data_IF_465825750218
#
_entry.id   IF_465825750218
#
_cell.length_a   1.000
_cell.length_b   1.000
_cell.length_c   1.000
_cell.angle_alpha   90.00
_cell.angle_beta   90.00
_cell.angle_gamma   90.00
#
_symmetry.space_group_name_H-M   'P 1'
#
loop_
_entity.id
_entity.type
_entity.pdbx_description
1 polymer ?
#
# COMPACT_ATOMS: atom_id res chain seq x y z
N UNK A 1 26.85 0.84 -31.85
CA UNK A 1 25.22 0.78 -32.02
C UNK A 1 25.33 -1.24 -31.94
N UNK A 2 26.15 -1.65 -31.17
CA UNK A 2 26.89 -2.85 -31.30
C UNK A 2 26.09 -4.10 -30.30
N UNK A 3 24.91 -2.96 -29.20
CA UNK A 3 24.28 -4.39 -27.97
C UNK A 3 23.20 -5.10 -29.33
N UNK A 4 22.50 -4.21 -30.41
CA UNK A 4 21.39 -4.87 -31.05
C UNK A 4 21.75 -6.30 -31.36
N UNK A 5 23.12 -6.20 -32.45
CA UNK A 5 24.19 -7.19 -32.82
C UNK A 5 24.36 -8.45 -32.01
N UNK A 6 24.97 -8.19 -31.07
CA UNK A 6 25.18 -8.93 -29.84
C UNK A 6 23.76 -9.84 -29.15
N UNK A 7 22.71 -9.27 -29.10
CA UNK A 7 21.39 -9.49 -28.43
C UNK A 7 20.61 -10.89 -29.85
N UNK A 8 21.21 -10.24 -31.43
CA UNK A 8 20.25 -10.41 -32.07
C UNK A 8 21.56 -12.29 -32.43
N UNK A 9 22.85 -12.21 -32.07
CA UNK A 9 23.33 -13.47 -32.18
C UNK A 9 23.07 -14.17 -31.48
N UNK A 10 23.05 -13.63 -29.89
CA UNK A 10 22.45 -14.67 -29.07
C UNK A 10 20.84 -15.38 -29.47
N UNK A 11 20.33 -14.55 -29.91
CA UNK A 11 19.19 -15.32 -30.33
C UNK A 11 19.32 -16.47 -31.11
N UNK A 12 20.17 -15.92 -32.13
CA UNK A 12 20.36 -17.37 -33.38
C UNK A 12 20.97 -18.53 -33.04
N UNK A 13 21.99 -18.48 -31.92
CA UNK A 13 22.11 -19.52 -30.74
C UNK A 13 21.57 -20.19 -30.55
N UNK A 14 20.40 -19.79 -29.72
CA UNK A 14 19.67 -20.12 -28.78
C UNK A 14 18.62 -20.89 -29.91
N UNK A 15 18.42 -19.94 -31.32
CA UNK A 15 17.67 -21.07 -32.02
C UNK A 15 17.96 -21.94 -32.33
N UNK A 16 19.82 -22.06 -32.79
CA UNK A 16 20.27 -23.18 -32.82
C UNK A 16 20.13 -24.83 -32.45
N UNK A 17 20.55 -24.28 -31.15
CA UNK A 17 19.99 -25.15 -29.72
C UNK A 17 18.26 -25.88 -29.68
N UNK A 18 18.02 -25.09 -29.95
CA UNK A 18 16.20 -25.65 -30.08
C UNK A 18 16.03 -26.68 -31.41
N UNK A 19 16.62 -26.19 -32.23
CA UNK A 19 16.26 -26.92 -33.85
C UNK A 19 17.46 -28.32 -33.38
N UNK A 20 19.02 -28.38 -32.70
CA UNK A 20 19.48 -29.67 -32.27
C UNK A 20 18.35 -30.55 -31.25
N UNK A 21 17.40 -29.81 -30.23
CA UNK A 21 17.01 -30.21 -29.20
C UNK A 21 15.22 -31.15 -29.97
N UNK A 22 15.51 -30.22 -31.40
CA UNK A 22 13.86 -31.41 -31.97
C UNK A 22 12.52 -30.22 -32.08
N UNK A 23 12.77 -29.21 -31.29
CA UNK A 23 11.83 -28.02 -31.18
C UNK A 23 11.74 -26.88 -32.09
N UNK A 24 11.08 -27.38 -33.23
CA UNK A 24 11.17 -26.24 -34.33
C UNK A 24 10.38 -25.04 -34.03
N UNK A 25 9.13 -24.99 -33.49
CA UNK A 25 8.12 -24.28 -33.32
C UNK A 25 9.71 -22.94 -32.53
N UNK A 26 9.97 -23.30 -31.81
CA UNK A 26 10.49 -22.59 -30.58
C UNK A 26 11.69 -21.76 -31.30
N UNK A 27 12.50 -22.50 -32.18
CA UNK A 27 13.32 -21.98 -32.81
C UNK A 27 13.40 -20.99 -33.84
N UNK A 28 11.96 -20.54 -34.54
CA UNK A 28 11.17 -20.28 -35.44
C UNK A 28 11.02 -18.86 -34.63
N UNK A 29 10.15 -19.11 -33.69
CA UNK A 29 10.16 -17.58 -32.68
C UNK A 29 11.09 -16.75 -32.14
N UNK A 30 12.36 -17.54 -31.69
CA UNK A 30 14.09 -17.35 -31.60
C UNK A 30 14.74 -16.47 -33.29
N UNK A 31 14.75 -17.24 -33.77
CA UNK A 31 14.81 -16.29 -35.58
C UNK A 31 14.32 -15.30 -35.61
N UNK A 32 12.65 -14.94 -35.98
CA UNK A 32 11.63 -13.77 -36.43
C UNK A 32 12.63 -12.81 -35.20
N UNK A 33 12.65 -13.67 -33.40
CA UNK A 33 12.95 -12.48 -32.43
C UNK A 33 14.88 -11.63 -33.38
N UNK A 34 15.05 -12.78 -33.78
CA UNK A 34 16.96 -12.24 -34.55
C UNK A 34 16.69 -10.97 -35.42
N UNK A 35 15.73 -11.79 -36.38
CA UNK A 35 15.57 -10.97 -37.66
C UNK A 35 14.73 -9.31 -37.13
N UNK A 36 13.74 -9.21 -36.22
CA UNK A 36 13.12 -7.79 -35.54
C UNK A 36 14.20 -7.11 -34.95
N UNK A 37 15.45 -7.84 -34.50
CA UNK A 37 16.42 -6.77 -33.92
C UNK A 37 17.81 -6.57 -34.76
N UNK A 38 18.11 -7.68 -35.10
CA UNK A 38 19.01 -7.54 -36.25
C UNK A 38 19.03 -7.92 -37.74
N UNK A 39 18.72 -7.86 -38.96
CA UNK A 39 18.82 -8.85 -40.15
C UNK A 39 20.06 -9.41 -40.41
N UNK A 40 19.86 -10.23 -40.08
CA UNK A 40 21.52 -11.66 -40.77
C UNK A 40 20.88 -12.30 -41.88
N UNK A 41 22.19 -12.48 -42.82
CA UNK A 41 22.14 -13.73 -43.69
C UNK A 41 22.03 -15.16 -43.06
N UNK A 42 22.31 -15.25 -41.76
CA UNK A 42 22.51 -16.63 -41.23
C UNK A 42 20.95 -16.39 -40.59
N UNK A 43 20.45 -15.69 -40.07
CA UNK A 43 19.13 -15.88 -39.36
C UNK A 43 17.95 -16.26 -40.43
N UNK A 44 18.03 -15.40 -41.65
CA UNK A 44 17.23 -16.03 -42.57
C UNK A 44 17.31 -16.98 -43.36
N UNK A 45 18.44 -17.61 -43.53
CA UNK A 45 18.83 -18.89 -43.96
C UNK A 45 18.03 -19.85 -42.88
N UNK A 46 18.20 -20.10 -41.96
CA UNK A 46 18.24 -20.62 -40.60
C UNK A 46 16.68 -20.30 -40.99
N UNK A 47 15.76 -19.90 -40.68
CA UNK A 47 14.10 -19.66 -40.92
C UNK A 47 13.46 -19.86 -42.07
N UNK A 48 14.18 -20.15 -43.47
CA UNK A 48 13.83 -20.87 -44.79
C UNK A 48 13.81 -22.20 -44.66
N UNK A 49 15.20 -22.79 -43.94
CA UNK A 49 15.13 -24.22 -43.35
C UNK A 49 14.27 -24.28 -42.71
N UNK A 50 13.49 -23.82 -41.34
CA UNK A 50 12.81 -23.95 -40.21
C UNK A 50 11.09 -23.94 -41.11
N UNK A 51 11.07 -23.50 -41.79
CA UNK A 51 9.92 -23.13 -42.98
C UNK A 51 9.73 -24.45 -43.65
N UNK A 52 10.74 -24.93 -44.53
CA UNK A 52 10.62 -26.01 -45.40
C UNK A 52 10.49 -27.52 -44.53
N UNK A 53 11.23 -27.34 -43.13
CA UNK A 53 11.05 -28.68 -42.29
C UNK A 53 9.20 -28.58 -42.11
N UNK A 54 9.39 -27.48 -41.74
CA UNK A 54 7.83 -26.90 -41.32
C UNK A 54 5.86 -27.73 -42.24
N UNK A 55 6.97 -27.54 -43.15
CA UNK A 55 5.55 -27.94 -44.03
C UNK A 55 5.35 -29.62 -44.65
N UNK A 56 6.43 -30.07 -44.68
CA UNK A 56 6.94 -32.03 -44.49
C UNK A 56 5.94 -32.81 -43.50
N UNK A 57 5.71 -32.24 -42.23
CA UNK A 57 4.96 -32.83 -41.14
C UNK A 57 3.69 -32.84 -41.34
N UNK A 58 2.58 -32.95 -42.00
CA UNK A 58 1.10 -32.58 -42.13
C UNK A 58 0.65 -33.85 -42.92
N UNK A 59 0.80 -34.97 -42.89
CA UNK A 59 -0.12 -36.32 -43.86
C UNK A 59 -0.95 -37.31 -43.08
N UNK A 60 -2.15 -36.78 -42.55
CA UNK A 60 -2.97 -38.05 -41.61
C UNK A 60 -4.79 -37.58 -41.87
N UNK A 61 -5.30 -37.73 -42.39
CA UNK A 61 -7.02 -38.27 -42.66
C UNK A 61 -7.90 -37.11 -41.90
N UNK A 62 -8.50 -36.67 -43.41
CA UNK A 62 -9.84 -36.89 -43.31
C UNK A 62 -11.18 -37.14 -42.30
N UNK A 63 -12.45 -36.42 -42.43
CA UNK A 63 -13.32 -35.89 -43.80
C UNK A 63 -14.24 -35.10 -42.86
N UNK A 64 -14.98 -33.89 -43.52
CA UNK A 64 -16.48 -34.17 -44.81
C UNK A 64 -16.70 -32.72 -45.32
N UNK A 65 -16.42 -32.65 -46.40
CA UNK A 65 -17.32 -31.35 -47.10
C UNK A 65 -18.62 -31.12 -47.08
N UNK A 66 -19.22 -29.79 -46.52
CA UNK A 66 -20.63 -29.61 -47.56
C UNK A 66 -20.46 -28.23 -47.84
N UNK A 67 -20.32 -27.75 -49.00
CA UNK A 67 -20.44 -26.70 -49.84
C UNK A 67 -22.07 -25.68 -50.16
N UNK A 68 -21.95 -24.38 -50.23
CA UNK A 68 -22.56 -23.48 -51.16
C UNK A 68 -22.71 -21.83 -50.21
N UNK A 69 -21.80 -21.35 -50.99
CA UNK A 69 -22.74 -20.56 -52.40
C UNK A 69 -23.40 -19.30 -51.80
N UNK A 70 -23.30 -17.90 -51.25
CA UNK A 70 -23.53 -16.81 -52.37
C UNK A 70 -23.42 -16.01 -52.32
N UNK A 71 -23.30 -15.17 -53.17
CA UNK A 71 -22.37 -13.17 -53.62
C UNK A 71 -23.44 -12.70 -52.73
N UNK A 72 -22.41 -11.38 -52.18
CA UNK A 72 -22.43 -10.05 -52.26
C UNK A 72 -21.55 -8.97 -52.82
N UNK A 73 -21.63 -8.31 -53.40
CA UNK A 73 -20.80 -7.30 -53.97
C UNK A 73 -21.39 -5.91 -53.53
N UNK A 74 -20.33 -4.65 -52.93
CA UNK A 74 -20.52 -3.73 -52.69
C UNK A 74 -19.26 -2.88 -51.96
N UNK A 75 -19.24 -1.41 -52.19
CA UNK A 75 -18.07 -1.15 -52.38
C UNK A 75 -17.36 -0.38 -51.03
N UNK A 76 -16.40 -0.22 -51.21
CA UNK A 76 -15.66 -0.88 -50.01
C UNK A 76 -15.55 1.27 -49.27
N UNK A 77 -16.32 1.30 -48.84
CA UNK A 77 -16.07 2.64 -47.85
C UNK A 77 -15.16 2.50 -46.78
N UNK A 78 -13.90 3.65 -47.09
CA UNK A 78 -13.37 3.80 -46.21
C UNK A 78 -13.70 4.40 -44.64
N UNK A 79 -13.66 3.83 -43.57
CA UNK A 79 -13.79 4.64 -42.50
C UNK A 79 -12.75 4.22 -42.00
N UNK A 80 -11.86 5.49 -41.58
CA UNK A 80 -10.57 5.43 -40.64
C UNK A 80 -11.04 5.06 -39.37
N UNK A 81 -10.38 3.84 -39.19
CA UNK A 81 -10.44 3.80 -37.43
C UNK A 81 -8.52 3.64 -36.79
N UNK A 82 -8.52 4.92 -36.17
CA UNK A 82 -7.79 5.31 -35.50
C UNK A 82 -8.13 4.67 -34.18
N UNK A 83 -7.92 3.42 -34.10
CA UNK A 83 -8.36 2.50 -32.68
C UNK A 83 -7.49 1.18 -32.97
N UNK A 84 -6.01 1.32 -32.69
CA UNK A 84 -5.14 0.54 -32.31
C UNK A 84 -5.57 0.15 -30.93
N UNK A 85 -6.77 -1.11 -31.03
CA UNK A 85 -7.20 -1.46 -29.60
C UNK A 85 -5.64 -2.61 -29.22
N UNK A 86 -4.72 -2.04 -28.30
CA UNK A 86 -3.64 -2.94 -27.72
C UNK A 86 -4.54 -4.11 -27.14
N UNK A 87 -3.51 -4.86 -27.25
CA UNK A 87 -4.11 -6.42 -26.65
C UNK A 87 -4.39 -6.08 -24.82
N UNK A 88 -5.15 -6.44 -24.13
CA UNK A 88 -5.41 -6.47 -22.76
C UNK A 88 -3.45 -6.96 -22.30
N UNK A 89 -3.16 -5.93 -21.69
CA UNK A 89 -1.69 -6.45 -20.38
C UNK A 89 -2.09 -7.41 -19.74
N UNK A 90 -2.63 -8.51 -19.77
CA UNK A 90 -3.44 -9.51 -18.31
C UNK A 90 -4.22 -10.60 -19.11
N UNK A 91 -3.50 -11.28 -18.13
CA UNK A 91 -4.34 -12.97 -18.97
C UNK A 91 -6.13 -12.68 -18.26
N UNK A 92 -6.39 -13.73 -18.76
CA UNK A 92 -7.91 -14.23 -18.67
C UNK A 92 -7.96 -14.71 -17.23
N UNK A 93 -7.38 -15.13 -16.87
CA UNK A 93 -6.95 -16.17 -15.50
C UNK A 93 -6.90 -14.66 -14.50
N UNK A 94 -6.05 -14.01 -14.69
CA UNK A 94 -6.03 -12.71 -13.66
C UNK A 94 -7.39 -11.97 -13.66
N UNK A 95 -8.10 -11.73 -15.04
CA UNK A 95 -9.44 -11.01 -14.88
C UNK A 95 -10.53 -11.67 -14.12
N UNK A 96 -10.33 -12.97 -14.45
CA UNK A 96 -11.16 -13.40 -13.26
C UNK A 96 -10.98 -13.80 -12.17
N UNK A 97 -9.67 -13.81 -11.46
CA UNK A 97 -8.88 -13.99 -10.42
C UNK A 97 -9.49 -12.62 -9.50
N UNK A 98 -9.40 -11.31 -10.14
CA UNK A 98 -10.02 -9.71 -9.91
C UNK A 98 -11.79 -9.72 -9.56
N UNK A 99 -12.19 -10.55 -10.69
CA UNK A 99 -13.85 -10.55 -10.35
C UNK A 99 -13.90 -11.06 -9.50
N UNK A 100 -13.38 -12.34 -9.11
CA UNK A 100 -13.83 -13.32 -8.11
C UNK A 100 -13.93 -13.06 -6.55
N UNK A 101 -12.88 -12.09 -6.64
CA UNK A 101 -12.66 -11.02 -5.11
C UNK A 101 -13.70 -10.29 -5.09
N UNK A 102 -13.85 -8.90 -6.37
CA UNK A 102 -15.27 -8.14 -6.23
C UNK A 102 -15.97 -8.72 -5.88
N UNK A 103 -16.56 -10.25 -6.35
CA UNK A 103 -18.05 -10.67 -6.06
C UNK A 103 -17.93 -11.18 -4.78
N UNK A 104 -16.99 -11.64 -3.82
CA UNK A 104 -17.18 -11.92 -3.07
C UNK A 104 -17.12 -11.20 -1.45
N UNK A 105 -18.13 -11.10 -1.04
CA UNK A 105 -18.64 -10.03 0.19
C UNK A 105 -17.68 -10.65 1.47
N UNK A 106 -17.49 -12.12 2.16
CA UNK A 106 -17.61 -12.06 3.04
C UNK A 106 -15.80 -12.13 2.92
N UNK A 107 -14.91 -11.99 3.98
CA UNK A 107 -13.46 -11.96 4.56
C UNK A 107 -12.88 -13.61 3.85
N UNK A 108 -13.17 -14.67 4.57
CA UNK A 108 -13.14 -15.52 4.53
C UNK A 108 -13.18 -16.01 2.57
N UNK A 109 -14.05 -15.72 2.24
CA UNK A 109 -14.49 -15.86 0.81
C UNK A 109 -13.57 -15.21 -0.47
N UNK A 110 -13.51 -13.83 0.24
CA UNK A 110 -11.78 -13.44 -0.51
C UNK A 110 -10.55 -14.25 0.02
N UNK A 111 -10.42 -14.43 0.78
CA UNK A 111 -9.32 -15.47 1.10
C UNK A 111 -9.24 -16.77 0.41
N UNK A 112 -10.29 -17.43 -0.01
CA UNK A 112 -10.97 -18.79 -0.54
C UNK A 112 -10.40 -19.84 0.86
N UNK A 113 -10.54 -19.30 2.16
CA UNK A 113 -10.02 -20.51 3.67
C UNK A 113 -11.52 -20.67 3.58
N UNK A 114 -11.70 -21.61 4.47
CA UNK A 114 -12.60 -21.87 5.69
C UNK A 114 -12.79 -20.81 6.61
N UNK A 115 -14.18 -21.39 7.48
CA UNK A 115 -14.43 -20.16 8.57
C UNK A 115 -13.50 -21.05 9.13
N UNK A 116 -13.35 -22.01 9.45
CA UNK A 116 -12.60 -22.43 10.82
C UNK A 116 -11.04 -22.92 10.64
N UNK A 117 -10.44 -22.04 9.38
CA UNK A 117 -9.23 -21.95 9.24
C UNK A 117 -8.38 -21.59 10.33
N UNK A 118 -7.00 -21.80 9.90
CA UNK A 118 -6.06 -22.02 11.34
C UNK A 118 -5.52 -20.24 10.49
N UNK A 119 -5.25 -19.69 11.80
CA UNK A 119 -3.84 -18.44 11.20
C UNK A 119 -2.95 -18.66 10.43
N UNK A 120 -1.91 -20.13 10.38
CA UNK A 120 -1.67 -20.09 9.46
C UNK A 120 -1.64 -20.34 7.88
N UNK A 121 -2.68 -21.20 7.93
CA UNK A 121 -3.53 -21.21 7.00
C UNK A 121 -4.08 -19.67 5.84
N UNK A 122 -4.99 -18.73 6.40
CA UNK A 122 -4.82 -17.57 6.31
C UNK A 122 -3.84 -16.70 5.49
N UNK A 123 -2.62 -16.51 6.79
CA UNK A 123 -1.57 -15.92 6.09
C UNK A 123 -1.26 -16.99 4.86
N UNK A 124 -1.02 -18.08 4.62
CA UNK A 124 -0.68 -18.81 3.44
C UNK A 124 -1.39 -18.23 2.32
N UNK A 125 -2.89 -18.58 2.20
CA UNK A 125 -3.93 -18.09 1.65
C UNK A 125 -3.22 -16.10 1.03
N UNK A 126 -3.22 -15.88 1.93
CA UNK A 126 -3.05 -14.19 1.83
C UNK A 126 -1.94 -14.36 0.91
N UNK A 127 -0.53 -14.68 1.09
CA UNK A 127 0.75 -14.62 0.65
C UNK A 127 0.63 -15.03 -1.01
N UNK A 128 -0.36 -16.20 -1.44
CA UNK A 128 -0.32 -17.02 -2.53
C UNK A 128 -1.05 -16.01 -3.40
N UNK A 129 -2.34 -15.34 -3.17
CA UNK A 129 -3.08 -14.16 -3.63
C UNK A 129 -2.52 -12.96 -3.82
N UNK A 130 -1.75 -12.54 -2.80
CA UNK A 130 -1.10 -11.25 -3.18
C UNK A 130 0.07 -11.27 -3.90
N UNK A 131 0.85 -12.81 -4.26
CA UNK A 131 1.71 -12.51 -5.49
C UNK A 131 0.70 -11.98 -7.06
N UNK A 132 -0.30 -12.99 -6.80
CA UNK A 132 -1.23 -13.16 -7.98
C UNK A 132 -1.73 -11.89 -8.54
N UNK A 133 -2.28 -11.43 -7.53
CA UNK A 133 -2.46 -9.84 -7.59
C UNK A 133 -2.19 -8.38 -7.26
N UNK A 134 -1.10 -9.22 -7.59
CA UNK A 134 -0.05 -7.30 -7.34
C UNK A 134 0.16 -6.27 -8.46
N UNK A 135 -0.15 -4.96 -8.12
CA UNK A 135 -0.70 -3.97 -8.93
C UNK A 135 0.91 -4.30 -10.14
N UNK A 136 1.77 -4.25 -10.00
CA UNK A 136 2.78 -4.73 -11.00
C UNK A 136 2.52 -5.65 -11.76
N UNK A 137 1.99 -7.11 -11.13
CA UNK A 137 2.06 -8.76 -12.28
C UNK A 137 1.00 -8.38 -12.65
N UNK A 138 -0.24 -8.09 -12.19
CA UNK A 138 -1.82 -7.69 -13.10
C UNK A 138 -2.11 -6.75 -12.81
N UNK A 139 -1.71 -6.49 -14.52
CA UNK A 139 -2.68 -5.30 -15.02
C UNK A 139 -4.51 -5.10 -15.35
N UNK A 140 -4.75 -5.74 -15.01
CA UNK A 140 -6.28 -5.69 -15.20
C UNK A 140 -6.96 -4.96 -14.49
N UNK A 141 -7.98 -4.50 -15.11
CA UNK A 141 -8.70 -3.34 -14.53
C UNK A 141 -9.53 -3.85 -13.30
N UNK A 142 -9.44 -2.99 -12.17
CA UNK A 142 -9.73 -3.42 -11.04
C UNK A 142 -8.80 -4.19 -9.84
N UNK A 143 -7.53 -4.53 -10.41
CA UNK A 143 -6.43 -4.93 -9.54
C UNK A 143 -6.19 -4.55 -8.38
N UNK A 144 -5.70 -3.06 -8.50
CA UNK A 144 -5.55 -2.50 -7.21
C UNK A 144 -6.36 -2.26 -6.33
N UNK A 145 -8.01 -2.30 -6.72
CA UNK A 145 -9.20 -2.57 -5.87
C UNK A 145 -9.08 -4.15 -4.81
N UNK A 146 -8.94 -4.97 -6.17
CA UNK A 146 -9.14 -6.37 -5.70
C UNK A 146 -8.03 -6.57 -4.27
N UNK A 147 -6.45 -6.02 -5.15
CA UNK A 147 -5.76 -6.12 -3.54
C UNK A 147 -5.88 -5.45 -2.54
N UNK A 148 -6.88 -4.39 -2.48
CA UNK A 148 -6.97 -3.88 -1.13
C UNK A 148 -7.58 -4.87 -0.73
N UNK A 149 -9.23 -5.04 -1.02
CA UNK A 149 -9.82 -6.21 -0.36
C UNK A 149 -9.17 -7.43 0.13
N UNK A 150 -8.38 -7.78 -0.12
CA UNK A 150 -7.45 -8.76 -0.11
C UNK A 150 -6.57 -8.76 1.60
N UNK A 151 -5.93 -7.45 1.40
CA UNK A 151 -5.72 -6.53 2.45
C UNK A 151 -6.24 -6.52 3.59
N UNK A 152 -7.60 -5.94 3.58
CA UNK A 152 -8.44 -6.14 4.49
C UNK A 152 -8.73 -6.70 5.20
N UNK A 153 -9.26 -8.45 4.14
CA UNK A 153 -9.40 -9.50 4.86
C UNK A 153 -8.19 -10.12 5.76
N UNK A 154 -7.10 -10.06 5.00
CA UNK A 154 -6.57 -10.17 5.63
C UNK A 154 -5.86 -9.42 7.28
N UNK A 155 -5.60 -8.76 7.13
CA UNK A 155 -5.74 -7.32 8.48
C UNK A 155 -6.71 -8.22 9.43
N UNK A 156 -7.98 -7.91 9.10
CA UNK A 156 -8.72 -8.59 10.26
C UNK A 156 -8.97 -9.63 10.39
N UNK A 157 -8.65 -10.97 9.53
CA UNK A 157 -9.03 -12.11 10.19
C UNK A 157 -7.23 -12.67 10.36
N UNK A 158 -6.28 -11.96 10.20
CA UNK A 158 -4.98 -12.42 11.20
C UNK A 158 -4.79 -11.98 12.51
N UNK A 159 -5.76 -11.09 12.85
CA UNK A 159 -5.97 -9.81 14.39
C UNK A 159 -7.33 -11.06 15.43
N UNK A 160 -6.88 -11.97 16.53
CA UNK A 160 -7.59 -12.57 17.12
C UNK A 160 -8.82 -11.68 17.24
N UNK A 161 -8.41 -10.46 17.88
CA UNK A 161 -9.76 -9.76 18.42
C UNK A 161 -11.02 -9.19 17.48
N UNK A 162 -10.06 -8.73 15.98
CA UNK A 162 -10.62 -8.26 15.18
C UNK A 162 -11.56 -9.41 14.28
N UNK A 163 -10.76 -10.69 14.25
CA UNK A 163 -11.65 -11.54 13.78
C UNK A 163 -12.68 -11.66 14.82
N UNK A 164 -12.64 -12.21 16.00
CA UNK A 164 -14.10 -12.62 16.89
C UNK A 164 -14.75 -11.87 16.85
N UNK A 165 -14.93 -10.03 16.78
CA UNK A 165 -15.80 -9.25 16.38
C UNK A 165 -16.13 -9.18 15.14
N UNK A 166 -15.71 -9.96 14.02
CA UNK A 166 -16.10 -10.45 12.71
C UNK A 166 -16.97 -11.44 12.59
N UNK A 167 -16.68 -12.13 13.13
CA UNK A 167 -17.51 -13.82 13.24
C UNK A 167 -19.03 -13.29 14.17
N UNK A 168 -18.67 -12.35 15.12
CA UNK A 168 -19.85 -11.80 15.80
C UNK A 168 -20.81 -11.28 15.27
N UNK A 169 -20.35 -9.93 14.70
CA UNK A 169 -21.36 -8.92 13.83
C UNK A 169 -21.59 -9.28 12.36
N UNK A 170 -20.77 -9.86 11.90
CA UNK A 170 -20.19 -9.81 10.66
C UNK A 170 -19.90 -8.02 10.01
N UNK A 171 -20.55 -8.60 8.80
CA UNK A 171 -19.44 -7.16 7.81
C UNK A 171 -21.11 -5.83 7.93
N UNK A 172 -21.64 -6.21 8.57
CA UNK A 172 -23.25 -5.31 8.31
C UNK A 172 -23.14 -4.69 9.60
N UNK A 173 -22.27 -4.40 10.96
CA UNK A 173 -22.40 -3.72 11.93
C UNK A 173 -21.28 -3.26 12.35
N UNK A 174 -21.00 -1.68 11.42
CA UNK A 174 -20.17 -0.75 12.10
C UNK A 174 -21.15 0.98 12.25
N UNK A 175 -22.47 -0.46 12.77
CA UNK A 175 -23.73 1.44 13.00
C UNK A 175 -24.11 1.00 14.06
N UNK A 176 -23.06 0.54 15.29
CA UNK A 176 -23.90 1.47 17.10
C UNK A 176 -22.84 0.71 18.01
N UNK A 177 -22.24 1.83 18.53
CA UNK A 177 -22.27 1.98 20.32
C UNK A 177 -20.72 1.21 20.22
N UNK A 178 -19.80 2.11 21.23
CA UNK A 178 -18.60 2.03 21.97
C UNK A 178 -17.19 1.74 21.25
N UNK A 179 -16.21 2.66 21.58
CA UNK A 179 -16.19 3.92 22.67
C UNK A 179 -15.11 3.35 22.89
N UNK A 180 -14.03 4.43 23.00
CA UNK A 180 -12.74 5.22 23.75
C UNK A 180 -11.80 3.78 23.91
N UNK A 181 -10.19 4.18 23.18
CA UNK A 181 -9.08 4.00 24.25
C UNK A 181 -7.50 4.05 22.87
N UNK A 182 -6.77 4.91 23.04
CA UNK A 182 -5.83 4.58 22.70
C UNK A 182 -4.97 5.83 21.19
N UNK A 183 -4.39 6.58 21.91
CA UNK A 183 -3.80 7.21 20.91
C UNK A 183 -3.08 7.16 19.46
N UNK A 184 -2.82 8.34 18.93
CA UNK A 184 -1.80 8.75 18.39
C UNK A 184 -1.42 8.43 17.13
N UNK A 185 -1.15 9.17 15.98
CA UNK A 185 -0.44 9.10 14.52
C UNK A 185 -0.38 8.22 13.75
N UNK A 186 -0.56 8.98 12.90
CA UNK A 186 -0.24 8.53 11.11
C UNK A 186 -1.96 8.60 10.40
N UNK A 187 -2.13 9.32 9.58
CA UNK A 187 -3.63 9.51 8.67
C UNK A 187 -3.13 10.47 7.23
N UNK A 188 -2.11 10.48 6.54
CA UNK A 188 -1.80 11.29 5.32
C UNK A 188 -2.40 9.75 4.57
N UNK A 189 -3.63 9.94 4.17
CA UNK A 189 -3.96 9.09 3.34
C UNK A 189 -6.03 9.64 2.86
N UNK A 190 -5.58 9.94 1.32
CA UNK A 190 -6.42 10.64 0.04
C UNK A 190 -7.84 9.78 0.72
N UNK A 191 -8.76 11.32 0.13
CA UNK A 191 -10.29 10.95 -0.35
C UNK A 191 -9.98 10.38 -1.03
N UNK A 192 -10.62 8.75 -1.27
CA UNK A 192 -11.22 8.31 -2.38
C UNK A 192 -12.56 7.58 -1.90
N UNK A 193 -13.99 8.46 -2.46
CA UNK A 193 -15.16 7.93 -2.44
C UNK A 193 -14.98 6.36 -2.70
N UNK A 194 -15.14 5.29 -2.46
CA UNK A 194 -15.43 4.21 -2.81
C UNK A 194 -16.78 3.27 -2.74
N UNK A 195 -17.33 3.52 -3.78
CA UNK A 195 -18.48 2.65 -4.60
C UNK A 195 -18.82 1.59 -3.79
N UNK A 196 -18.14 1.09 -3.55
CA UNK A 196 -18.19 -0.10 -3.11
C UNK A 196 -17.84 -0.87 -1.30
N UNK A 197 -18.43 -1.53 -0.38
CA UNK A 197 -18.83 -1.18 1.04
C UNK A 197 -17.29 -2.11 1.42
N UNK A 198 -16.60 -2.52 0.99
CA UNK A 198 -15.25 -3.05 1.45
C UNK A 198 -14.26 -2.15 2.91
N UNK A 199 -14.54 -0.60 2.95
CA UNK A 199 -14.18 0.34 3.64
C UNK A 199 -15.08 1.43 4.52
N UNK A 200 -16.08 0.38 4.59
CA UNK A 200 -17.02 0.67 6.27
C UNK A 200 -16.35 -0.16 7.45
N UNK A 201 -15.78 0.41 8.32
CA UNK A 201 -16.07 0.20 9.79
C UNK A 201 -14.73 -0.94 10.33
N UNK A 202 -14.39 -1.71 9.85
CA UNK A 202 -12.86 -2.10 9.78
C UNK A 202 -11.98 -2.08 8.33
N UNK A 203 -11.10 -0.90 8.94
CA UNK A 203 -10.02 -0.89 8.25
C UNK A 203 -8.65 -1.32 8.71
N UNK A 204 -8.33 -2.12 8.55
CA UNK A 204 -6.92 -2.33 9.21
C UNK A 204 -6.08 -1.22 9.18
N UNK A 205 -5.42 -0.92 9.97
CA UNK A 205 -4.77 -0.09 10.73
C UNK A 205 -3.61 0.06 9.87
N UNK A 206 -3.37 -1.44 9.01
CA UNK A 206 -2.07 -1.53 8.30
C UNK A 206 -2.33 -1.23 6.62
N UNK A 207 -2.12 -0.55 5.85
CA UNK A 207 -2.42 -0.63 4.47
C UNK A 207 -1.84 -1.82 3.98
N UNK A 208 -2.70 -2.35 2.40
CA UNK A 208 -2.81 -3.68 2.37
C UNK A 208 -0.72 -3.59 1.27
N UNK A 209 -0.39 -2.49 1.27
CA UNK A 209 1.05 -2.63 0.96
C UNK A 209 1.94 -2.49 2.42
N UNK A 210 1.28 -1.96 3.17
CA UNK A 210 2.50 -2.48 4.41
C UNK A 210 2.02 -3.66 4.99
N UNK A 211 0.71 -4.62 4.94
CA UNK A 211 0.97 -5.77 5.61
C UNK A 211 1.58 -6.33 4.71
N UNK A 212 1.39 -6.15 3.27
CA UNK A 212 2.27 -7.05 2.35
C UNK A 212 4.01 -6.55 2.93
N UNK A 213 4.32 -5.54 2.73
CA UNK A 213 5.66 -5.20 3.57
C UNK A 213 6.28 -6.37 4.96
N UNK A 214 4.87 -6.14 6.06
CA UNK A 214 5.24 -6.74 7.02
C UNK A 214 5.30 -8.03 7.07
N UNK A 215 4.59 -8.69 5.97
CA UNK A 215 4.57 -10.36 5.60
C UNK A 215 5.54 -10.43 4.38
N UNK A 216 6.33 -10.08 3.92
CA UNK A 216 6.96 -10.80 3.12
C UNK A 216 8.72 -9.79 3.00
N UNK A 217 8.60 -8.82 3.97
CA UNK A 217 10.34 -7.98 4.16
C UNK A 217 10.79 -8.54 5.71
N UNK A 218 9.91 -9.63 6.05
CA UNK A 218 10.61 -9.79 7.92
C UNK A 218 11.09 -11.54 7.76
N UNK A 219 10.94 -11.77 6.07
CA UNK A 219 11.62 -13.40 6.22
C UNK A 219 11.88 -13.74 4.94
N UNK A 220 13.05 -13.47 3.85
CA UNK A 220 13.70 -13.66 2.93
C UNK A 220 15.24 -13.01 2.40
N UNK A 221 15.79 -14.19 2.99
CA UNK A 221 17.81 -13.90 2.47
C UNK A 221 17.32 -13.88 1.08
N UNK A 222 17.92 -13.04 0.22
CA UNK A 222 18.34 -12.87 -0.88
C UNK A 222 19.74 -12.66 -1.40
N UNK A 223 20.15 -13.58 -1.43
CA UNK A 223 22.06 -13.47 -1.82
C UNK A 223 22.13 -12.99 -3.15
N UNK A 224 22.82 -11.89 -2.08
CA UNK A 224 23.89 -11.16 -3.24
C UNK A 224 23.58 -10.63 -4.96
N UNK A 225 23.55 -9.24 -4.74
CA UNK A 225 24.50 -8.40 -5.79
C UNK A 225 25.24 -7.23 -5.74
N UNK A 226 26.15 -7.54 -5.70
CA UNK A 226 27.74 -6.67 -5.45
C UNK A 226 27.31 -5.10 -5.41
N UNK A 227 27.96 -4.61 -4.14
CA UNK A 227 28.13 -3.70 -3.62
C UNK A 227 29.64 -3.75 -2.93
N UNK A 228 30.44 -2.93 -3.03
CA UNK A 228 32.08 -3.64 -2.99
C UNK A 228 32.71 -2.07 -2.39
N UNK A 229 32.98 -2.21 -1.15
CA UNK A 229 34.09 -1.76 -0.29
C UNK A 229 34.17 -1.95 1.18
N UNK A 230 35.73 -2.79 1.18
CA UNK A 230 36.00 -2.68 2.63
C UNK A 230 36.55 -1.49 3.29
N UNK A 231 35.85 -2.23 4.66
CA UNK A 231 37.01 -2.21 6.01
C UNK A 231 36.74 -2.68 6.76
N UNK A 232 37.89 -3.61 7.19
CA UNK A 232 38.16 -3.88 8.79
C UNK A 232 37.19 -4.74 9.57
N UNK A 233 37.43 -6.13 9.70
CA UNK A 233 37.79 -6.91 10.72
C UNK A 233 38.33 -6.11 11.89
N UNK A 234 37.70 -6.46 13.15
CA UNK A 234 37.91 -7.22 14.07
C UNK A 234 37.03 -7.72 14.68
N UNK A 235 37.13 -9.69 14.89
CA UNK A 235 37.53 -10.52 16.10
C UNK A 235 36.71 -10.70 16.82
N UNK A 236 35.98 -11.43 17.48
CA UNK A 236 36.22 -12.92 17.25
C UNK A 236 34.99 -13.69 18.15
N UNK A 237 34.55 -14.99 17.23
CA UNK A 237 34.07 -16.21 18.11
C UNK A 237 33.52 -16.17 19.68
N UNK A 238 32.60 -16.68 19.82
CA UNK A 238 32.50 -17.98 20.50
C UNK A 238 31.23 -19.05 20.20
N UNK A 239 31.60 -19.68 19.16
CA UNK A 239 30.79 -20.89 18.77
C UNK A 239 30.49 -21.93 20.21
N UNK A 240 29.11 -22.14 20.82
CA UNK A 240 28.72 -23.66 21.30
C UNK A 240 28.49 -24.00 22.84
N UNK A 241 27.62 -23.84 23.03
CA UNK A 241 26.69 -25.31 23.13
C UNK A 241 25.67 -25.59 24.12
N UNK A 242 24.57 -26.32 23.99
CA UNK A 242 23.26 -25.80 24.75
C UNK A 242 23.94 -26.24 26.54
N UNK A 243 22.64 -25.00 26.98
CA UNK A 243 22.86 -25.31 28.30
C UNK A 243 21.49 -24.47 28.64
N UNK A 244 20.75 -25.12 28.92
CA UNK A 244 19.15 -24.88 29.76
C UNK A 244 18.84 -23.21 30.67
N UNK A 245 19.78 -22.35 29.92
CA UNK A 245 19.96 -21.13 30.58
C UNK A 245 19.66 -19.69 29.96
N UNK A 246 18.17 -20.03 29.21
CA UNK A 246 17.84 -18.94 28.07
C UNK A 246 16.98 -18.21 28.01
N UNK A 247 16.18 -18.43 29.07
CA UNK A 247 14.86 -17.16 29.30
C UNK A 247 15.38 -15.76 29.27
N UNK A 248 16.35 -15.84 30.33
CA UNK A 248 16.94 -14.17 30.78
C UNK A 248 18.01 -13.67 29.38
N UNK A 249 18.70 -14.66 28.55
CA UNK A 249 19.39 -14.24 27.57
C UNK A 249 18.46 -14.05 26.68
N UNK A 250 17.42 -14.38 25.82
CA UNK A 250 16.29 -14.09 24.67
C UNK A 250 15.36 -12.94 25.27
N UNK A 251 15.21 -12.59 26.33
CA UNK A 251 14.75 -11.26 27.13
C UNK A 251 15.88 -9.63 26.83
N UNK A 252 16.64 -10.23 26.47
CA UNK A 252 17.75 -9.26 26.85
C UNK A 252 17.78 -8.21 26.18
N UNK A 253 17.60 -8.39 24.77
CA UNK A 253 16.88 -7.92 23.44
C UNK A 253 15.86 -7.05 23.63
N UNK A 254 14.62 -7.47 24.31
CA UNK A 254 13.21 -6.93 24.53
C UNK A 254 13.43 -5.65 26.13
N UNK A 255 14.46 -6.41 27.51
CA UNK A 255 14.84 -5.99 27.89
C UNK A 255 15.41 -4.42 27.10
N UNK A 256 16.42 -4.59 26.77
CA UNK A 256 17.04 -3.28 26.11
C UNK A 256 16.19 -2.44 25.24
N UNK A 257 15.06 -2.92 24.73
CA UNK A 257 14.34 -1.61 23.31
C UNK A 257 12.99 -1.02 24.66
N UNK A 258 12.75 -1.89 25.82
CA UNK A 258 11.77 -1.15 26.90
C UNK A 258 12.87 -0.41 27.60
N UNK A 259 14.11 -0.91 28.11
CA UNK A 259 15.19 0.03 28.36
C UNK A 259 15.24 1.34 28.20
N UNK A 260 15.56 1.18 26.46
CA UNK A 260 15.87 2.10 25.44
C UNK A 260 14.75 3.40 25.30
N UNK A 261 13.35 3.01 25.41
CA UNK A 261 11.94 3.31 24.96
C UNK A 261 11.94 4.03 26.54
N UNK A 262 12.21 3.62 27.63
CA UNK A 262 11.99 4.48 28.88
C UNK A 262 13.23 5.39 29.18
N UNK A 263 14.41 5.13 28.67
CA UNK A 263 15.34 6.49 28.49
C UNK A 263 15.31 6.88 27.96
N UNK A 264 14.59 7.10 26.40
CA UNK A 264 13.97 7.96 26.16
C UNK A 264 13.29 9.21 26.28
N UNK A 265 12.59 8.70 27.30
CA UNK A 265 11.50 9.70 28.22
C UNK A 265 12.23 10.89 29.14
N UNK A 266 13.68 10.53 29.43
CA UNK A 266 14.24 10.62 30.25
C UNK A 266 15.19 12.11 29.62
N UNK A 267 15.37 11.43 28.40
CA UNK A 267 16.31 12.49 27.61
C UNK A 267 15.29 13.39 27.46
N UNK A 268 13.99 13.37 27.24
CA UNK A 268 12.98 14.95 26.59
C UNK A 268 13.29 15.86 27.97
N UNK A 269 13.56 16.77 27.34
CA UNK A 269 13.89 18.17 28.02
C UNK A 269 12.82 18.79 28.26
N UNK A 270 12.09 19.40 29.07
CA UNK A 270 11.03 20.17 29.78
C UNK A 270 10.58 21.50 28.75
N UNK A 271 9.91 21.64 28.26
CA UNK A 271 9.68 22.76 27.52
C UNK A 271 10.13 24.35 28.24
N UNK A 272 10.26 25.11 28.09
CA UNK A 272 10.46 26.66 28.60
C UNK A 272 9.17 27.29 29.15
N UNK A 273 8.06 27.06 28.22
CA UNK A 273 7.17 27.69 28.49
C UNK A 273 5.41 26.48 28.75
N UNK A 274 4.15 26.91 28.83
CA UNK A 274 3.54 26.36 28.59
C UNK A 274 2.03 26.93 28.59
N UNK A 275 1.10 26.50 27.27
CA UNK A 275 -0.11 27.40 27.17
C UNK A 275 -1.34 27.39 28.38
N UNK A 276 -1.05 26.16 29.32
CA UNK A 276 -2.09 26.22 30.11
C UNK A 276 -1.25 25.93 31.31
N UNK A 277 -2.03 26.20 32.28
CA UNK A 277 -1.62 26.39 33.79
C UNK A 277 -1.35 24.83 34.33
N UNK A 278 -0.17 24.39 35.36
CA UNK A 278 0.17 23.44 35.98
C UNK A 278 0.51 23.83 37.22
N UNK A 279 1.30 23.03 37.76
CA UNK A 279 1.53 23.10 39.06
C UNK A 279 3.04 23.10 39.06
N UNK A 280 3.76 22.79 37.56
CA UNK A 280 5.11 22.98 36.65
C UNK A 280 5.46 24.33 36.41
N UNK A 281 4.34 24.96 35.97
CA UNK A 281 4.22 26.56 35.18
C UNK A 281 3.16 27.28 35.91
N UNK A 282 3.50 28.09 36.81
CA UNK A 282 2.51 28.10 37.95
C UNK A 282 2.68 30.16 37.61
N UNK A 283 3.42 30.29 36.89
CA UNK A 283 4.01 31.90 36.87
C UNK A 283 3.07 31.96 35.38
N UNK A 284 2.32 33.20 35.52
CA UNK A 284 1.65 33.67 34.60
C UNK A 284 1.99 34.80 33.86
N UNK A 285 2.57 35.22 32.31
CA UNK A 285 3.08 35.72 31.94
C UNK A 285 1.67 36.54 30.47
N UNK A 286 2.24 37.31 29.77
CA UNK A 286 1.28 37.95 28.52
C UNK A 286 2.52 38.09 27.40
N UNK A 287 2.01 37.71 26.41
CA UNK A 287 2.87 37.90 25.77
C UNK A 287 2.86 39.60 25.14
N UNK A 288 3.82 39.97 24.43
CA UNK A 288 3.99 41.87 23.97
C UNK A 288 2.56 42.04 22.87
N UNK A 289 2.80 40.82 21.85
CA UNK A 289 1.94 41.50 20.56
C UNK A 289 0.44 41.36 20.12
N UNK A 290 0.27 39.75 20.30
CA UNK A 290 -1.21 39.55 20.46
C UNK A 290 -1.49 39.06 21.85
N UNK A 291 -1.15 39.69 23.25
CA UNK A 291 -1.50 39.82 24.57
C UNK A 291 -1.74 37.61 24.82
N UNK A 292 -1.29 37.03 24.46
CA UNK A 292 -1.28 35.72 24.97
C UNK A 292 -0.74 35.36 25.95
N UNK A 293 -1.85 34.65 26.75
CA UNK A 293 -1.65 34.15 28.60
C UNK A 293 -0.45 33.04 28.15
N UNK A 294 0.60 32.90 28.71
CA UNK A 294 1.46 31.83 28.77
C UNK A 294 2.10 31.58 30.30
N UNK A 295 2.27 30.30 30.69
CA UNK A 295 3.15 30.04 31.56
C UNK A 295 4.13 29.57 31.88
N UNK A 296 5.04 30.02 32.92
CA UNK A 296 6.77 29.55 33.05
C UNK A 296 6.79 28.95 34.52
N UNK A 297 7.46 28.64 34.44
CA UNK A 297 8.41 27.94 35.62
C UNK A 297 8.77 29.24 37.00
N UNK A 298 8.71 28.82 38.00
CA UNK A 298 9.07 30.19 38.73
C UNK A 298 10.66 30.79 39.05
N UNK A 299 11.30 29.61 38.64
CA UNK A 299 12.77 30.08 38.39
C UNK A 299 13.28 29.97 36.79
N UNK A 300 12.12 30.97 36.29
CA UNK A 300 12.23 31.50 35.08
C UNK A 300 13.45 31.84 34.56
N UNK A 301 13.74 33.09 35.16
CA UNK A 301 14.74 33.76 35.22
C UNK A 301 15.92 33.75 35.15
N UNK A 302 16.61 32.75 35.97
CA UNK A 302 17.65 32.27 36.55
C UNK A 302 17.97 30.59 35.58
N UNK A 303 16.50 30.15 35.00
CA UNK A 303 16.92 29.24 34.30
C UNK A 303 17.09 29.44 32.26
N UNK A 304 16.66 30.51 32.16
CA UNK A 304 15.99 30.90 30.55
C UNK A 304 17.53 32.46 30.13
N UNK A 305 18.37 32.00 29.91
CA UNK A 305 19.67 32.93 29.37
C UNK A 305 19.30 33.87 27.77
N UNK A 306 17.78 33.22 27.11
CA UNK A 306 17.65 33.86 25.92
C UNK A 306 17.45 34.85 25.89
N UNK A 307 16.64 35.43 24.88
CA UNK A 307 15.64 36.35 24.57
C UNK A 307 14.56 36.28 24.99
N UNK A 308 13.55 37.00 25.39
CA UNK A 308 12.09 36.88 25.77
C UNK A 308 11.31 37.31 24.77
N UNK A 309 11.84 38.25 24.25
CA UNK A 309 10.89 38.49 22.81
C UNK A 309 10.78 37.49 22.12
N UNK A 310 11.89 37.02 21.27
CA UNK A 310 12.00 35.42 20.55
C UNK A 310 10.94 34.68 21.53
N UNK A 311 11.19 34.40 23.03
CA UNK A 311 10.27 33.20 23.10
C UNK A 311 8.83 33.75 23.19
N UNK A 312 8.56 34.83 23.27
CA UNK A 312 7.51 35.43 23.08
C UNK A 312 6.68 35.27 21.52
N UNK A 313 7.66 35.49 20.41
CA UNK A 313 7.30 35.15 19.28
C UNK A 313 6.73 33.53 19.08
N UNK A 314 7.67 32.82 19.62
CA UNK A 314 7.27 31.80 19.46
C UNK A 314 6.00 31.03 19.94
N UNK A 315 5.82 31.57 21.31
CA UNK A 315 4.44 31.28 22.31
C UNK A 315 3.49 31.88 21.06
N UNK A 316 3.57 32.69 20.58
CA UNK A 316 2.29 32.91 19.78
C UNK A 316 2.26 32.46 18.31
N UNK A 317 3.20 32.04 18.08
CA UNK A 317 3.10 31.27 17.00
C UNK A 317 2.29 29.78 17.29
N UNK A 318 2.64 29.52 17.67
CA UNK A 318 2.47 28.09 18.45
C UNK A 318 0.99 28.10 19.08
N UNK A 319 0.52 29.22 19.81
CA UNK A 319 -0.80 29.10 19.99
C UNK A 319 -1.62 29.66 18.75
N UNK A 320 -1.25 30.29 17.60
CA UNK A 320 -2.19 30.83 16.62
C UNK A 320 -2.10 28.99 15.58
N UNK A 321 -1.33 28.49 15.91
CA UNK A 321 -1.14 26.85 15.33
C UNK A 321 -2.14 26.04 15.67
N UNK A 322 -2.34 26.28 17.22
CA UNK A 322 -2.79 24.89 18.22
C UNK A 322 -4.35 25.85 17.98
N UNK A 323 -4.71 26.85 17.59
CA UNK A 323 -5.77 27.53 17.38
C UNK A 323 -6.58 27.31 15.83
N UNK A 324 -5.54 27.14 15.27
CA UNK A 324 -6.08 26.59 13.77
C UNK A 324 -6.02 25.01 13.44
N UNK A 325 -4.94 25.02 14.35
CA UNK A 325 -5.76 22.87 14.30
C UNK A 325 -7.01 22.86 14.93
N UNK A 326 -7.39 23.09 16.40
CA UNK A 326 -8.62 23.17 16.65
C UNK A 326 -9.49 23.72 15.99
N UNK A 327 -9.57 25.05 15.42
CA UNK A 327 -10.81 25.67 14.67
C UNK A 327 -10.99 24.12 13.22
N UNK A 328 -10.02 23.67 12.94
CA UNK A 328 -10.13 22.75 11.26
C UNK A 328 -10.62 21.40 11.75
N UNK A 329 -10.76 21.17 13.39
CA UNK A 329 -11.21 19.91 13.99
C UNK A 329 -12.23 20.28 13.86
N UNK A 330 -12.97 21.37 14.93
CA UNK A 330 -13.98 21.79 14.95
C UNK A 330 -15.21 21.65 13.80
N UNK A 331 -14.68 22.53 12.82
CA UNK A 331 -14.84 22.43 11.66
C UNK A 331 -15.38 21.17 10.59
N UNK A 332 -14.43 20.17 10.89
CA UNK A 332 -14.34 19.07 10.43
C UNK A 332 -15.56 18.50 11.32
N UNK A 333 -15.76 18.21 12.58
CA UNK A 333 -16.58 17.78 13.18
C UNK A 333 -18.21 18.10 12.42
N UNK A 334 -18.60 19.57 12.58
CA UNK A 334 -19.65 20.04 11.49
C UNK A 334 -19.71 19.97 10.53
N UNK A 335 -18.63 19.96 9.70
CA UNK A 335 -19.05 19.44 8.01
C UNK A 335 -19.23 17.73 7.91
N UNK A 336 -18.23 16.77 9.00
CA UNK A 336 -18.97 15.42 8.64
C UNK A 336 -20.54 15.31 9.62
N UNK A 337 -21.02 16.03 10.62
CA UNK A 337 -22.49 16.05 10.83
C UNK A 337 -23.41 16.32 9.74
N UNK A 338 -23.10 17.52 8.85
CA UNK A 338 -23.86 17.80 8.16
C UNK A 338 -23.59 16.88 6.77
N UNK A 339 -22.67 16.16 6.27
CA UNK A 339 -22.35 15.10 5.75
C UNK A 339 -23.01 13.87 5.70
N UNK A 340 -23.23 13.45 7.17
CA UNK A 340 -24.10 12.45 7.81
C UNK A 340 -25.53 12.66 7.91
N UNK A 341 -25.85 13.94 8.12
CA UNK A 341 -27.31 14.22 8.01
C UNK A 341 -27.83 13.97 6.47
N UNK A 342 -26.79 14.68 5.22
CA UNK A 342 -27.63 15.03 4.35
C UNK A 342 -27.24 13.28 3.53
N UNK A 343 -26.81 12.69 3.97
CA UNK A 343 -26.29 10.86 3.23
C UNK A 343 -27.84 10.00 4.17
N UNK A 344 -28.14 10.04 5.58
CA UNK A 344 -29.64 9.79 5.99
C UNK A 344 -30.91 10.98 5.42
N UNK A 345 -30.59 11.82 5.42
CA UNK A 345 -31.96 12.46 5.16
C UNK A 345 -32.68 12.91 6.40
N UNK A 346 -31.99 13.12 7.34
CA UNK A 346 -32.46 13.65 8.68
C UNK A 346 -32.15 14.95 8.83
N UNK A 347 -33.43 15.34 8.98
CA UNK A 347 -33.50 17.15 8.88
C UNK A 347 -33.50 17.81 9.76
N UNK A 348 -33.33 16.69 11.31
CA UNK A 348 -33.09 17.09 12.66
C UNK A 348 -31.81 17.24 13.23
N UNK A 349 -31.55 16.51 12.31
CA UNK A 349 -29.62 16.09 12.65
C UNK A 349 -28.91 17.41 11.97
N UNK A 350 -29.54 17.29 10.88
CA UNK A 350 -28.71 18.75 9.54
C UNK A 350 -29.14 19.95 10.42
N UNK A 351 -29.93 20.31 11.12
CA UNK A 351 -30.10 21.64 11.86
C UNK A 351 -29.45 21.43 13.16
N UNK A 352 -29.36 20.57 13.44
CA UNK A 352 -28.31 20.51 15.00
C UNK A 352 -27.07 21.04 13.97
N UNK A 353 -26.47 19.79 13.22
CA UNK A 353 -25.13 20.24 12.97
C UNK A 353 -25.29 21.40 12.18
N UNK A 354 -26.09 22.39 11.76
CA UNK A 354 -25.98 23.89 11.44
C UNK A 354 -25.48 24.58 12.53
N UNK A 355 -25.87 24.37 13.71
CA UNK A 355 -25.85 25.17 14.70
C UNK A 355 -25.10 24.84 15.76
N UNK A 356 -23.72 23.89 15.49
CA UNK A 356 -22.88 23.74 15.89
C UNK A 356 -21.87 24.74 16.00
N UNK A 357 -21.73 25.32 17.53
CA UNK A 357 -20.44 26.73 17.50
C UNK A 357 -19.36 26.20 17.41
N UNK A 358 -18.35 26.67 16.81
CA UNK A 358 -17.01 26.63 16.14
C UNK A 358 -16.31 27.75 16.78
N UNK A 359 -16.19 27.55 18.27
CA UNK A 359 -15.27 28.93 19.44
C UNK A 359 -13.70 28.94 18.98
N UNK A 360 -13.08 28.11 18.72
CA UNK A 360 -11.72 27.82 18.29
C UNK A 360 -11.18 28.52 16.76
N UNK A 361 -12.59 28.38 16.08
CA UNK A 361 -12.21 29.21 14.52
C UNK A 361 -12.41 30.80 15.14
N UNK A 362 -14.30 30.71 16.01
CA UNK A 362 -14.00 32.61 16.15
C UNK A 362 -13.02 33.26 17.09
N UNK A 363 -11.89 32.87 17.76
CA UNK A 363 -11.15 33.00 18.44
C UNK A 363 -9.94 33.23 17.16
N UNK A 364 -9.76 32.13 16.58
CA UNK A 364 -8.56 32.34 15.64
C UNK A 364 -9.00 33.67 14.65
N UNK A 365 -10.15 33.68 13.79
CA UNK A 365 -10.28 34.82 13.30
C UNK A 365 -10.06 36.74 14.02
N UNK A 366 -10.34 36.69 15.48
CA UNK A 366 -10.05 37.58 16.25
C UNK A 366 -8.33 38.18 16.17
N UNK A 367 -7.31 36.78 16.31
CA UNK A 367 -5.87 37.12 15.98
C UNK A 367 -5.23 37.02 14.40
N UNK A 368 -6.15 37.15 13.24
CA UNK A 368 -5.74 36.97 11.58
C UNK A 368 -6.38 38.29 11.62
N UNK A 369 -7.06 39.36 11.76
CA UNK A 369 -7.54 40.33 11.66
C UNK A 369 -6.44 41.78 12.16
N UNK A 370 -5.52 41.58 13.32
CA UNK A 370 -4.99 42.44 13.93
C UNK A 370 -3.51 42.17 13.26
#
# INVERSE_FOLDING_TARGET
MDGNKDEAQRCIDLAVQALTAGKIEKAEKFLLKAERLFPTENAKRLLAQVKSTSSNGSNGKSRTAAASDEKDSGPRKRVNSDSRSSAPDYTNDQLEAVRKIKTCKDYYEVLGVSKTATDSEIKKAYKKLALQLHPDKNKAPGSVEAFKALGNAAGVLTDAEKRKNYDLYGINESHNGHGNNGGGHHGHGQYYNNEYGYSRGFQADISAEELFNMFFNGGFPQQNVYMRQQRRRQQAREDREGNNSSALVNLLPILLLIGLSMMSSFFISDPMYSLTPSHKYSVTRQTNSLKVPYYVKDNFYSEYQGSVARLEESVEEDFVNHLKHSCSRERNYRDSMLAKARTFGDRDLYRKAQNINTPSCDNLQKYLIT
#
